data_IF_420220429085
#
_entry.id   IF_420220429085
#
_cell.length_a   1.000
_cell.length_b   1.000
_cell.length_c   1.000
_cell.angle_alpha   90.00
_cell.angle_beta   90.00
_cell.angle_gamma   90.00
#
_symmetry.space_group_name_H-M   'P 1'
#
loop_
_entity.id
_entity.type
_entity.pdbx_description
1 polymer ?
#
# COMPACT_ATOMS: atom_id res chain seq x y z
N UNK A 1 -13.50 26.89 2.85
CA UNK A 1 -12.00 25.95 2.51
C UNK A 1 -12.20 24.43 3.16
N UNK A 2 -12.11 23.57 2.31
CA UNK A 2 -12.45 22.10 2.47
C UNK A 2 -11.01 21.20 2.84
N UNK A 3 -10.97 21.04 4.30
CA UNK A 3 -9.84 20.57 4.37
C UNK A 3 -9.36 19.41 5.21
N UNK A 4 -10.47 18.38 4.83
CA UNK A 4 -10.44 16.93 4.79
C UNK A 4 -12.19 16.39 5.05
N UNK A 5 -11.92 15.24 4.58
CA UNK A 5 -13.33 14.17 4.80
C UNK A 5 -13.39 13.02 6.35
N UNK A 6 -14.41 13.61 6.72
CA UNK A 6 -14.63 12.68 7.89
C UNK A 6 -15.23 11.28 7.30
N UNK A 7 -13.96 10.15 8.11
CA UNK A 7 -14.05 8.99 7.44
C UNK A 7 -14.82 8.05 8.68
N UNK A 8 -14.59 7.82 9.94
CA UNK A 8 -14.67 7.13 11.01
C UNK A 8 -14.94 7.80 12.10
N UNK A 9 -15.68 7.36 13.35
CA UNK A 9 -15.84 7.74 14.28
C UNK A 9 -15.77 6.73 14.98
N UNK A 10 -14.52 6.48 16.19
CA UNK A 10 -14.08 5.62 16.98
C UNK A 10 -15.24 5.28 18.20
N UNK A 11 -16.60 4.53 18.23
CA UNK A 11 -17.35 4.63 19.71
C UNK A 11 -17.24 3.37 19.49
N UNK A 12 -16.75 2.87 20.80
CA UNK A 12 -16.97 0.76 21.60
C UNK A 12 -18.93 1.24 21.91
N UNK A 13 -19.04 2.03 22.30
CA UNK A 13 -20.72 2.24 22.77
C UNK A 13 -21.82 2.50 22.26
N UNK A 14 -21.69 3.12 21.05
CA UNK A 14 -22.16 3.88 19.94
C UNK A 14 -22.28 5.20 20.33
N UNK A 15 -21.90 5.86 21.66
CA UNK A 15 -21.94 7.40 21.62
C UNK A 15 -20.77 8.16 21.30
N UNK A 16 -20.63 9.05 20.78
CA UNK A 16 -19.45 9.93 20.41
C UNK A 16 -18.23 9.97 21.86
N UNK A 17 -17.16 9.45 21.90
CA UNK A 17 -16.35 9.33 22.75
C UNK A 17 -15.17 10.38 22.84
N UNK A 18 -15.38 11.28 21.53
CA UNK A 18 -14.59 12.20 21.41
C UNK A 18 -13.54 12.53 20.06
N UNK A 19 -13.28 11.20 19.30
CA UNK A 19 -12.15 10.44 18.49
C UNK A 19 -13.31 10.39 17.38
N UNK A 20 -12.84 11.52 16.39
CA UNK A 20 -13.36 11.72 14.95
C UNK A 20 -11.54 11.29 14.04
N UNK A 21 -11.93 10.40 13.00
CA UNK A 21 -10.60 10.62 11.99
C UNK A 21 -11.49 11.06 10.82
N UNK A 22 -10.69 12.16 10.26
CA UNK A 22 -10.87 12.59 8.63
C UNK A 22 -9.47 12.50 8.21
N UNK A 23 -9.67 11.87 6.45
CA UNK A 23 -8.94 12.30 5.64
C UNK A 23 -8.25 13.70 5.21
N UNK A 24 -7.01 13.95 5.24
CA UNK A 24 -6.48 15.12 4.85
C UNK A 24 -6.82 15.43 3.16
N UNK A 25 -7.45 16.33 3.09
CA UNK A 25 -7.53 17.17 1.63
C UNK A 25 -6.70 16.84 0.96
N UNK A 26 -5.38 16.65 1.00
CA UNK A 26 -3.93 16.62 0.36
C UNK A 26 -3.87 14.60 -0.61
N UNK A 27 -4.59 13.76 0.55
CA UNK A 27 -5.04 12.48 -0.02
C UNK A 27 -5.96 12.62 -1.21
N UNK A 28 -7.39 13.00 -0.11
CA UNK A 28 -8.68 13.06 -0.66
C UNK A 28 -8.29 13.42 -2.53
N UNK A 29 -7.63 14.84 -2.51
CA UNK A 29 -7.69 15.68 -3.85
C UNK A 29 -6.55 14.60 -4.95
N UNK A 30 -5.53 13.87 -4.41
CA UNK A 30 -4.86 12.78 -5.33
C UNK A 30 -5.78 11.41 -5.57
N UNK A 31 -6.93 11.04 -4.01
CA UNK A 31 -7.60 10.47 -4.61
C UNK A 31 -8.92 10.26 -5.78
N UNK A 32 -8.97 11.89 -5.98
CA UNK A 32 -10.16 12.14 -6.83
C UNK A 32 -9.25 12.32 -8.22
N UNK A 33 -8.09 12.89 -8.11
CA UNK A 33 -6.90 13.14 -9.43
C UNK A 33 -6.89 11.40 -10.19
N UNK A 34 -6.46 10.47 -9.41
CA UNK A 34 -6.13 8.87 -9.50
C UNK A 34 -7.59 8.16 -10.37
N UNK A 35 -8.69 8.40 -9.18
CA UNK A 35 -9.83 8.34 -9.72
C UNK A 35 -10.34 8.56 -11.51
N UNK A 36 -10.14 9.91 -11.85
CA UNK A 36 -10.67 10.46 -12.93
C UNK A 36 -9.56 9.80 -13.57
N UNK A 37 -8.36 9.78 -13.82
CA UNK A 37 -7.22 9.75 -14.59
C UNK A 37 -7.25 7.65 -14.99
N UNK A 38 -7.16 7.69 -13.92
CA UNK A 38 -6.87 5.69 -14.06
C UNK A 38 -8.40 4.93 -13.26
N UNK A 39 -9.22 5.06 -12.73
CA UNK A 39 -10.70 4.43 -12.69
C UNK A 39 -9.83 4.21 -11.41
N UNK A 40 -9.21 3.82 -10.42
CA UNK A 40 -8.46 3.24 -9.48
C UNK A 40 -7.23 4.05 -8.59
N UNK A 41 -7.46 4.27 -7.39
CA UNK A 41 -6.58 4.75 -6.60
C UNK A 41 -5.16 4.25 -6.63
N UNK A 42 -4.22 4.74 -6.75
CA UNK A 42 -2.92 4.42 -7.31
C UNK A 42 -2.17 4.18 -5.78
N UNK A 43 -2.06 2.76 -5.04
CA UNK A 43 -1.13 3.09 -3.52
C UNK A 43 0.25 2.65 -4.39
N UNK A 44 1.01 3.22 -3.87
CA UNK A 44 2.50 3.60 -3.36
C UNK A 44 2.74 2.81 -2.52
N UNK A 45 4.36 1.94 -2.45
CA UNK A 45 4.58 0.74 -1.30
C UNK A 45 5.89 1.05 -1.45
N UNK A 46 6.64 1.12 -0.09
CA UNK A 46 8.09 0.82 0.17
C UNK A 46 8.55 -0.20 0.09
N UNK A 47 7.31 -1.15 0.59
CA UNK A 47 7.84 -2.79 0.62
C UNK A 47 8.14 -3.24 1.86
N UNK A 48 7.91 -2.63 3.23
CA UNK A 48 8.59 -3.56 4.61
C UNK A 48 7.38 -3.10 5.17
N UNK A 49 7.61 -4.31 6.39
CA UNK A 49 6.84 -4.60 7.47
C UNK A 49 7.66 -3.93 8.88
N UNK A 50 6.98 -3.44 9.40
CA UNK A 50 7.72 -2.88 10.94
C UNK A 50 6.74 -1.82 11.44
N UNK A 51 7.68 -0.91 12.21
CA UNK A 51 6.67 -0.33 13.42
C UNK A 51 7.66 0.87 14.19
N UNK A 52 6.72 1.85 14.74
CA UNK A 52 7.62 2.81 15.17
C UNK A 52 9.00 2.41 16.20
N UNK A 53 9.88 3.00 16.29
CA UNK A 53 11.28 2.37 16.91
C UNK A 53 10.83 2.50 18.55
N UNK A 54 10.09 4.10 19.09
CA UNK A 54 10.07 4.26 20.28
C UNK A 54 9.29 2.87 20.85
N UNK A 55 7.73 2.75 19.99
CA UNK A 55 6.52 1.59 20.41
C UNK A 55 7.47 0.16 21.00
N UNK A 56 8.25 0.06 20.02
CA UNK A 56 9.40 -1.49 20.26
C UNK A 56 9.78 -1.25 21.05
N UNK A 57 10.22 -0.30 21.35
CA UNK A 57 12.20 -0.34 22.89
C UNK A 57 10.96 0.03 24.39
N UNK A 58 9.75 0.59 23.89
CA UNK A 58 8.86 0.09 25.24
C UNK A 58 8.26 -0.66 25.61
N UNK A 59 8.03 -1.50 24.52
CA UNK A 59 7.50 -2.72 24.73
C UNK A 59 8.68 -3.84 25.05
N UNK A 60 9.82 -3.62 24.80
CA UNK A 60 11.00 -4.32 25.46
C UNK A 60 11.34 -4.46 26.91
N UNK A 61 11.12 -3.27 27.02
CA UNK A 61 11.71 -2.31 28.76
C UNK A 61 10.67 -3.12 29.49
N UNK A 62 9.10 -3.30 28.97
CA UNK A 62 7.80 -3.59 29.84
C UNK A 62 8.39 -4.90 30.08
N UNK A 63 8.90 -5.80 29.02
CA UNK A 63 9.10 -7.30 29.62
C UNK A 63 10.83 -7.53 29.59
N UNK A 64 11.44 -6.56 30.64
CA UNK A 64 12.68 -6.83 31.17
C UNK A 64 13.44 -7.35 30.07
N UNK A 65 13.69 -7.21 28.99
CA UNK A 65 14.68 -7.24 27.96
C UNK A 65 15.17 -6.31 27.38
N UNK A 66 16.69 -6.68 27.16
CA UNK A 66 17.63 -5.69 26.62
C UNK A 66 17.40 -5.47 25.68
N UNK A 67 17.68 -4.18 25.15
CA UNK A 67 17.05 -3.33 23.98
C UNK A 67 18.60 -3.10 23.50
N UNK A 68 18.60 -3.77 21.57
CA UNK A 68 19.27 -2.97 20.95
C UNK A 68 19.54 -1.51 20.95
N UNK A 69 21.16 -0.92 20.86
CA UNK A 69 21.16 0.80 20.87
C UNK A 69 21.12 0.61 19.28
N UNK A 70 20.53 1.69 18.54
CA UNK A 70 19.93 1.58 16.92
C UNK A 70 21.11 2.86 17.06
N UNK A 71 21.17 3.86 17.80
CA UNK A 71 21.68 5.34 17.78
C UNK A 71 20.79 6.67 17.77
N UNK A 72 19.50 5.79 17.87
CA UNK A 72 18.20 7.09 18.13
C UNK A 72 17.29 6.58 18.58
N UNK A 73 16.30 7.01 19.03
CA UNK A 73 15.28 6.46 20.09
C UNK A 73 13.31 7.07 19.22
N UNK A 74 13.50 7.50 17.85
CA UNK A 74 12.90 7.87 16.97
C UNK A 74 12.90 7.60 15.59
N UNK A 75 11.96 6.88 14.89
CA UNK A 75 11.87 6.69 13.78
C UNK A 75 11.07 5.24 13.12
N UNK A 76 11.15 4.56 12.72
CA UNK A 76 10.46 3.42 11.81
C UNK A 76 11.32 2.25 11.79
N UNK A 77 11.38 1.10 12.37
CA UNK A 77 12.39 0.27 12.37
C UNK A 77 11.51 -0.88 11.41
N UNK A 78 12.49 -1.06 10.16
CA UNK A 78 12.28 -2.19 9.36
C UNK A 78 12.25 -4.04 10.28
N UNK A 79 10.80 -4.48 10.21
CA UNK A 79 11.40 -6.01 11.17
C UNK A 79 11.24 -7.21 9.56
N UNK A 80 10.67 -6.58 8.58
CA UNK A 80 10.76 -7.52 7.18
C UNK A 80 11.08 -5.86 6.07
N UNK A 81 11.64 -7.05 5.35
CA UNK A 81 11.53 -6.34 3.82
C UNK A 81 10.97 -7.41 2.83
N UNK A 82 10.21 -7.27 1.99
CA UNK A 82 9.19 -8.09 1.13
C UNK A 82 10.16 -7.95 0.08
N UNK A 83 10.02 -9.21 -0.21
CA UNK A 83 10.54 -9.62 -1.56
C UNK A 83 10.20 -8.60 -3.06
N UNK A 84 10.49 -8.35 -3.96
CA UNK A 84 10.18 -7.57 -5.03
C UNK A 84 9.67 -6.30 -4.76
N UNK A 85 10.15 -5.63 -3.54
CA UNK A 85 9.77 -3.88 -2.93
C UNK A 85 10.75 -3.53 -3.35
N UNK A 86 10.25 -1.95 -2.72
CA UNK A 86 11.39 -0.78 -3.10
C UNK A 86 12.49 -0.76 -2.61
N UNK A 87 12.00 -1.48 -0.90
CA UNK A 87 13.20 -1.34 -0.77
C UNK A 87 14.16 -2.53 -0.54
N UNK A 88 13.32 -3.87 -1.15
CA UNK A 88 14.35 -4.50 -1.59
C UNK A 88 15.90 -4.25 -2.62
N UNK A 89 15.22 -3.44 -3.77
CA UNK A 89 16.08 -3.24 -4.43
C UNK A 89 17.02 -1.96 -4.35
N UNK A 90 16.52 -1.55 -2.61
CA UNK A 90 17.47 -0.31 -2.37
C UNK A 90 18.35 -0.93 -1.14
N UNK A 91 18.52 -2.15 -1.10
CA UNK A 91 19.09 -2.70 -0.31
C UNK A 91 18.93 -2.34 1.19
N UNK A 92 17.48 -2.04 1.94
CA UNK A 92 17.29 -1.50 3.22
C UNK A 92 17.10 -3.20 3.47
N UNK A 93 17.12 -3.09 4.71
CA UNK A 93 17.23 -4.84 5.49
C UNK A 93 16.50 -4.74 6.65
N UNK A 94 16.08 -5.44 7.41
CA UNK A 94 15.43 -5.90 8.78
C UNK A 94 16.52 -5.04 9.86
N UNK A 95 15.56 -4.35 10.67
CA UNK A 95 16.84 -3.59 12.11
C UNK A 95 17.60 -2.05 11.28
N UNK A 96 16.84 -1.46 10.31
CA UNK A 96 16.93 -0.45 9.43
C UNK A 96 16.38 0.22 10.28
N UNK A 97 16.54 1.69 10.56
CA UNK A 97 15.53 2.79 11.36
C UNK A 97 15.14 3.64 9.85
N UNK A 98 14.22 4.06 9.48
CA UNK A 98 13.92 4.98 8.83
C UNK A 98 13.51 6.53 9.51
N UNK A 99 14.43 7.11 9.27
CA UNK A 99 14.20 8.40 10.04
C UNK A 99 13.56 9.69 9.71
N UNK A 100 14.00 9.57 8.25
CA UNK A 100 13.65 10.87 7.31
C UNK A 100 13.23 10.03 6.08
N UNK A 101 12.05 10.93 5.44
CA UNK A 101 11.49 10.62 3.88
C UNK A 101 11.59 12.08 3.05
N UNK A 102 12.21 12.35 1.92
CA UNK A 102 12.06 13.39 1.26
C UNK A 102 12.17 14.50 2.45
N UNK A 103 13.16 14.61 3.15
CA UNK A 103 13.03 15.68 4.11
C UNK A 103 12.57 15.92 5.03
N UNK A 104 11.41 14.91 4.98
CA UNK A 104 10.27 15.41 6.32
C UNK A 104 10.57 13.79 7.47
N UNK A 105 10.81 14.39 8.74
CA UNK A 105 11.08 13.54 9.94
C UNK A 105 10.01 12.58 9.97
N UNK A 106 10.42 11.47 10.05
CA UNK A 106 9.68 10.41 10.34
C UNK A 106 9.87 9.35 11.60
N UNK A 107 8.43 9.91 12.55
CA UNK A 107 8.92 9.24 13.95
C UNK A 107 8.12 7.96 14.13
N UNK A 108 7.07 7.73 13.42
CA UNK A 108 5.90 6.62 13.34
C UNK A 108 5.56 6.01 11.75
N UNK A 109 5.09 4.96 11.97
CA UNK A 109 4.33 4.29 10.86
C UNK A 109 3.44 5.28 10.21
N UNK A 110 2.82 5.57 10.39
CA UNK A 110 1.72 6.71 10.22
C UNK A 110 2.07 7.44 9.25
N UNK A 111 3.11 7.84 9.83
CA UNK A 111 3.56 9.32 8.87
C UNK A 111 4.37 8.94 7.85
N UNK A 112 5.25 7.87 7.85
CA UNK A 112 5.57 7.44 6.85
C UNK A 112 4.46 7.05 6.11
N UNK A 113 3.28 5.77 6.34
CA UNK A 113 2.31 5.90 5.24
C UNK A 113 1.94 7.32 4.89
N UNK A 114 1.43 8.38 5.72
CA UNK A 114 0.67 9.79 5.31
C UNK A 114 1.80 10.34 4.28
N UNK A 115 3.30 9.95 4.36
CA UNK A 115 3.68 10.53 3.19
C UNK A 115 3.48 9.61 1.91
N UNK A 116 3.63 8.37 1.99
CA UNK A 116 3.04 7.05 0.99
C UNK A 116 1.98 7.61 0.08
N UNK A 117 0.98 7.50 1.25
CA UNK A 117 -0.35 7.93 0.65
C UNK A 117 -0.04 9.43 -0.79
N UNK A 118 0.45 10.17 -0.48
CA UNK A 118 0.91 11.29 -1.22
C UNK A 118 1.37 10.73 -2.88
N UNK A 119 1.99 9.88 -2.78
CA UNK A 119 2.97 9.48 -3.90
C UNK A 119 1.87 8.03 -4.66
N UNK A 120 2.73 8.07 -5.63
CA UNK A 120 2.39 6.69 -6.98
C UNK A 120 2.89 6.19 -7.26
N UNK A 121 3.01 4.96 -7.71
CA UNK A 121 3.73 3.66 -8.34
C UNK A 121 5.01 4.56 -9.34
N UNK A 122 6.10 4.35 -9.20
CA UNK A 122 6.98 4.84 -10.20
C UNK A 122 7.93 5.97 -9.51
N UNK A 123 6.89 6.83 -8.52
CA UNK A 123 7.78 8.04 -7.87
C UNK A 123 8.98 7.72 -6.99
N UNK A 124 10.00 8.43 -7.12
CA UNK A 124 11.38 8.78 -6.72
C UNK A 124 11.10 9.17 -5.19
N UNK A 125 11.45 8.54 -4.03
CA UNK A 125 11.81 8.84 -2.83
C UNK A 125 13.50 9.10 -2.44
N UNK A 126 13.71 9.76 -1.47
CA UNK A 126 14.60 9.68 -0.90
C UNK A 126 14.42 9.35 0.67
N UNK A 127 15.18 8.31 0.82
CA UNK A 127 15.04 7.97 2.51
C UNK A 127 16.16 7.70 2.85
N UNK A 128 16.37 8.76 4.36
CA UNK A 128 17.61 8.68 5.50
C UNK A 128 17.64 7.67 6.89
N UNK A 129 17.94 6.44 6.78
CA UNK A 129 17.91 5.67 7.46
C UNK A 129 19.52 5.06 8.38
N UNK A 130 19.04 4.50 9.45
CA UNK A 130 19.89 4.63 10.49
C UNK A 130 19.96 3.07 10.35
N UNK A 131 21.45 2.25 9.77
CA UNK A 131 22.21 1.09 10.00
C UNK A 131 23.65 1.15 10.82
N UNK A 132 23.78 -0.03 11.85
CA UNK A 132 24.71 0.00 12.67
C UNK A 132 25.18 1.53 13.52
N UNK A 133 24.41 2.28 13.76
CA UNK A 133 24.27 3.93 14.40
C UNK A 133 25.15 4.76 13.56
N UNK A 134 24.78 4.36 12.10
CA UNK A 134 25.41 4.98 10.93
C UNK A 134 24.06 5.72 10.25
N UNK A 135 23.66 6.95 10.24
CA UNK A 135 22.86 7.34 8.85
C UNK A 135 23.48 7.07 7.76
N UNK A 136 22.91 6.73 7.02
CA UNK A 136 22.75 6.46 5.69
C UNK A 136 21.37 7.46 4.99
N UNK A 137 21.20 7.43 3.60
CA UNK A 137 20.79 7.84 2.74
C UNK A 137 20.81 6.59 1.27
N UNK A 138 19.39 6.89 0.90
CA UNK A 138 19.18 5.80 -0.19
C UNK A 138 17.93 6.51 -1.06
N UNK A 139 18.19 6.47 -2.02
CA UNK A 139 17.21 6.98 -3.42
C UNK A 139 15.85 5.37 -3.60
N UNK A 140 14.90 5.86 -3.32
CA UNK A 140 13.77 4.57 -3.85
C UNK A 140 13.36 5.21 -5.03
N UNK A 141 12.34 3.67 -5.71
CA UNK A 141 11.65 4.03 -6.39
C UNK A 141 10.06 3.05 -6.36
N UNK A 142 9.29 3.97 -5.73
CA UNK A 142 7.89 2.95 -5.22
C UNK A 142 7.02 1.97 -6.53
N UNK A 143 6.92 1.48 -5.95
CA UNK A 143 5.98 0.32 -6.35
C UNK A 143 4.95 0.04 -5.72
N UNK A 144 3.68 -0.70 -6.82
CA UNK A 144 2.20 -0.89 -6.67
C UNK A 144 2.30 -2.59 -5.95
N UNK A 145 1.08 -2.80 -5.70
CA UNK A 145 1.03 -3.99 -4.87
C UNK A 145 1.54 -5.16 -5.59
N UNK A 146 1.74 -5.12 -7.12
CA UNK A 146 2.67 -6.52 -7.78
C UNK A 146 3.91 -6.22 -7.85
N UNK A 147 4.49 -5.18 -6.64
CA UNK A 147 5.74 -5.26 -7.08
C UNK A 147 6.44 -4.48 -8.35
N UNK A 148 5.72 -3.61 -8.74
CA UNK A 148 6.17 -3.09 -10.45
C UNK A 148 5.66 -1.80 -10.32
N UNK A 149 6.33 -0.53 -11.17
CA UNK A 149 6.18 1.20 -10.87
C UNK A 149 5.10 0.91 -11.98
N UNK A 150 4.04 0.11 -12.60
CA UNK A 150 2.74 0.45 -13.39
C UNK A 150 1.90 0.74 -12.52
N UNK A 151 1.36 2.24 -13.02
CA UNK A 151 -0.14 2.80 -12.69
C UNK A 151 -1.13 1.50 -12.73
N UNK A 152 -1.65 1.44 -12.12
CA UNK A 152 -3.00 0.22 -12.32
C UNK A 152 -4.17 1.26 -13.17
N UNK A 153 -4.66 0.40 -13.86
CA UNK A 153 -6.00 0.60 -14.99
C UNK A 153 -6.96 0.24 -14.54
N UNK A 154 -8.05 0.79 -13.90
CA UNK A 154 -9.34 -0.11 -14.18
C UNK A 154 -9.87 0.31 -15.49
N UNK A 155 -9.56 -0.36 -16.65
CA UNK A 155 -10.01 -1.11 -17.64
C UNK A 155 -11.21 -1.25 -17.63
N UNK A 156 -12.40 -0.64 -18.49
CA UNK A 156 -13.48 -1.10 -19.04
C UNK A 156 -13.05 -1.87 -19.98
N UNK A 157 -12.68 -3.13 -20.00
CA UNK A 157 -12.66 -3.72 -21.70
C UNK A 157 -13.91 -3.46 -22.04
N UNK A 158 -14.38 -2.59 -22.78
CA UNK A 158 -15.78 -2.67 -23.76
C UNK A 158 -16.51 -4.02 -24.45
N UNK A 159 -15.34 -4.45 -24.94
CA UNK A 159 -15.14 -5.75 -25.74
C UNK A 159 -16.23 -7.13 -24.84
N UNK A 160 -15.20 -7.60 -23.43
CA UNK A 160 -16.02 -8.06 -22.57
C UNK A 160 -17.27 -7.81 -21.72
N UNK A 161 -17.54 -6.40 -21.68
CA UNK A 161 -18.38 -5.69 -21.05
C UNK A 161 -18.48 -5.70 -19.53
N UNK A 162 -17.35 -5.49 -18.71
CA UNK A 162 -16.81 -5.61 -17.52
C UNK A 162 -15.90 -5.09 -17.14
N UNK A 163 -15.48 -4.91 -15.67
CA UNK A 163 -14.77 -3.68 -15.07
C UNK A 163 -14.04 -5.23 -13.91
N UNK A 164 -12.55 -4.90 -14.05
CA UNK A 164 -11.76 -5.96 -13.65
C UNK A 164 -10.98 -5.63 -12.63
N UNK A 165 -10.54 -5.88 -11.82
CA UNK A 165 -9.76 -5.14 -10.49
C UNK A 165 -8.54 -6.39 -9.90
N UNK A 166 -7.15 -6.39 -9.90
CA UNK A 166 -6.58 -7.04 -9.02
C UNK A 166 -7.08 -7.84 -7.82
N UNK A 167 -7.37 -9.21 -7.37
CA UNK A 167 -7.19 -9.69 -6.51
C UNK A 167 -6.80 -9.26 -5.19
N UNK A 168 -7.20 -8.57 -4.04
CA UNK A 168 -6.02 -8.21 -3.06
C UNK A 168 -5.89 -9.27 -2.04
N UNK A 169 -4.38 -9.27 -1.63
CA UNK A 169 -4.15 -10.03 -0.87
C UNK A 169 -4.74 -11.02 0.29
N UNK A 170 -5.88 -10.17 0.79
CA UNK A 170 -6.77 -11.11 1.65
C UNK A 170 -7.73 -12.23 0.52
N UNK A 171 -8.15 -12.17 0.07
CA UNK A 171 -8.53 -12.39 -1.33
C UNK A 171 -7.61 -14.26 -1.53
N UNK A 172 -6.21 -13.29 -2.08
CA UNK A 172 -5.21 -14.51 -2.16
C UNK A 172 -5.46 -15.49 -0.97
N UNK A 173 -5.23 -15.25 0.27
CA UNK A 173 -4.97 -15.94 1.48
C UNK A 173 -6.37 -16.96 1.50
N UNK A 174 -7.37 -16.06 1.53
CA UNK A 174 -8.53 -16.64 1.47
C UNK A 174 -8.84 -17.77 0.89
N UNK A 175 -9.04 -17.11 -0.83
CA UNK A 175 -8.83 -18.77 -2.17
C UNK A 175 -7.94 -19.54 -2.06
N UNK A 176 -6.69 -18.98 -1.57
CA UNK A 176 -5.65 -20.28 -1.44
C UNK A 176 -5.25 -19.90 -3.02
N UNK A 177 -5.10 -19.38 -3.54
CA UNK A 177 -4.61 -18.65 -5.34
C UNK A 177 -3.44 -17.16 -4.98
N UNK A 178 -2.50 -17.54 -6.12
CA UNK A 178 -1.48 -16.56 -5.86
C UNK A 178 -1.75 -15.25 -7.34
N UNK A 179 -2.73 -15.18 -7.74
CA UNK A 179 -3.45 -14.19 -8.90
C UNK A 179 -4.36 -14.40 -9.08
N UNK A 180 -5.14 -13.40 -10.08
CA UNK A 180 -6.22 -13.65 -10.73
C UNK A 180 -6.76 -11.92 -10.80
N UNK A 181 -7.73 -11.85 -11.79
CA UNK A 181 -8.27 -10.62 -11.77
C UNK A 181 -10.62 -11.16 -11.13
N UNK A 182 -10.62 -10.23 -10.44
CA UNK A 182 -11.90 -10.03 -10.09
C UNK A 182 -13.12 -9.20 -10.76
N UNK A 183 -14.11 -10.00 -11.30
CA UNK A 183 -15.16 -9.02 -11.57
C UNK A 183 -15.71 -8.38 -11.31
N UNK A 184 -15.63 -6.52 -10.95
CA UNK A 184 -16.65 -5.86 -9.66
C UNK A 184 -17.94 -5.30 -10.40
N UNK A 185 -17.96 -5.77 -11.59
CA UNK A 185 -18.76 -5.36 -12.47
C UNK A 185 -19.30 -5.92 -14.00
N UNK A 186 -20.09 -6.05 -14.31
CA UNK A 186 -20.58 -7.08 -15.39
C UNK A 186 -22.00 -5.42 -16.50
N UNK A 187 -21.66 -5.41 -17.10
CA UNK A 187 -22.60 -4.24 -18.25
C UNK A 187 -23.14 -4.60 -19.61
N UNK A 188 -22.50 -5.46 -19.60
CA UNK A 188 -23.20 -6.26 -20.84
C UNK A 188 -21.99 -7.42 -21.62
N UNK A 189 -22.01 -7.50 -22.69
CA UNK A 189 -21.43 -8.00 -23.75
C UNK A 189 -20.83 -9.44 -23.58
N UNK A 190 -19.63 -9.90 -23.94
CA UNK A 190 -19.35 -11.08 -23.89
C UNK A 190 -19.34 -11.85 -22.15
N UNK A 191 -18.86 -11.14 -21.50
CA UNK A 191 -19.22 -12.18 -20.22
C UNK A 191 -20.42 -11.94 -19.68
N UNK A 192 -21.83 -11.53 -19.96
CA UNK A 192 -22.74 -11.60 -19.54
C UNK A 192 -23.64 -12.14 -20.24
N UNK A 193 -22.94 -12.56 -21.66
CA UNK A 193 -23.49 -13.58 -22.52
C UNK A 193 -22.86 -14.96 -22.25
N UNK A 194 -21.88 -15.43 -21.32
CA UNK A 194 -21.67 -16.46 -21.02
C UNK A 194 -21.90 -16.51 -19.62
N UNK A 195 -22.57 -15.75 -18.69
CA UNK A 195 -23.20 -15.53 -17.54
C UNK A 195 -22.14 -15.25 -16.21
N UNK A 196 -20.80 -15.31 -16.95
CA UNK A 196 -19.72 -14.75 -15.65
C UNK A 196 -20.41 -13.15 -14.32
N UNK A 197 -20.63 -13.97 -13.11
CA UNK A 197 -21.25 -13.48 -12.52
C UNK A 197 -19.96 -11.96 -12.11
N UNK A 198 -21.05 -11.13 -11.52
CA UNK A 198 -19.99 -10.48 -10.34
C UNK A 198 -19.09 -11.33 -9.20
N UNK A 199 -17.93 -10.87 -9.04
CA UNK A 199 -17.33 -11.70 -8.01
C UNK A 199 -16.36 -13.02 -8.76
N UNK A 200 -16.73 -13.05 -9.67
CA UNK A 200 -15.73 -14.23 -10.62
C UNK A 200 -14.52 -13.76 -10.49
N UNK A 201 -13.73 -14.90 -10.15
CA UNK A 201 -12.29 -14.62 -10.60
C UNK A 201 -11.57 -15.19 -11.97
N UNK A 202 -10.84 -14.33 -12.33
CA UNK A 202 -10.45 -15.04 -13.75
C UNK A 202 -9.21 -15.03 -13.67
N UNK A 203 -8.36 -16.23 -13.68
CA UNK A 203 -7.09 -16.85 -13.43
C UNK A 203 -6.30 -17.06 -14.66
N UNK A 204 -6.73 -17.60 -15.59
CA UNK A 204 -6.72 -18.35 -17.03
C UNK A 204 -7.53 -17.84 -17.91
N UNK A 205 -7.03 -17.66 -19.05
CA UNK A 205 -7.86 -17.84 -20.60
C UNK A 205 -7.01 -17.88 -21.72
N UNK A 206 -7.27 -18.95 -22.49
CA UNK A 206 -6.70 -19.94 -23.32
C UNK A 206 -5.34 -20.34 -22.46
N UNK A 207 -4.71 -20.72 -21.46
CA UNK A 207 -4.33 -21.62 -20.85
C UNK A 207 -3.06 -20.58 -20.33
N UNK A 208 -2.99 -18.86 -20.93
CA UNK A 208 -2.43 -17.76 -20.33
C UNK A 208 -2.66 -17.77 -19.11
N UNK A 209 -2.10 -17.28 -18.15
CA UNK A 209 -1.96 -16.75 -16.33
C UNK A 209 -2.43 -15.04 -16.62
N UNK A 210 -3.67 -14.84 -16.88
CA UNK A 210 -4.00 -13.18 -15.58
C UNK A 210 -3.90 -12.66 -14.70
N UNK A 211 -2.30 -11.99 -14.39
CA UNK A 211 -2.06 -11.41 -13.30
C UNK A 211 -2.47 -10.35 -13.20
N UNK A 212 -2.23 -9.74 -14.51
CA UNK A 212 -2.54 -8.01 -14.71
C UNK A 212 -4.29 -7.59 -15.76
N UNK A 213 -4.37 -6.60 -15.43
CA UNK A 213 -5.88 -6.34 -16.88
C UNK A 213 -4.84 -6.24 -18.57
N UNK A 214 -3.76 -5.53 -18.78
CA UNK A 214 -2.99 -5.96 -19.56
C UNK A 214 -2.98 -7.02 -20.14
N UNK A 215 -3.17 -8.40 -19.59
CA UNK A 215 -3.01 -9.94 -19.76
C UNK A 215 -4.51 -9.67 -20.35
N UNK A 216 -5.48 -9.12 -20.53
CA UNK A 216 -7.02 -9.57 -21.27
C UNK A 216 -6.95 -8.75 -22.21
N UNK A 217 -6.13 -7.65 -22.72
CA UNK A 217 -6.17 -7.33 -23.49
C UNK A 217 -5.36 -8.08 -25.22
#
# INVERSE_FOLDING_TARGET
RFIGINAMLASPTGSNIGYGFAIPTTIVSKAIEDFKKYGTYQRAMIGIQGGSLKDYIDAMKDQDKDVKDYGTMEGVRIDKVVEDGAAADADLKPEDVITEVDGKKVATMGELQGILAQKRPGDKITVKYIRDKKTKTVTLTLKNEQGNTKVVKNADLDVLGGTFHPITDAQKEQLNIGYGLEVIKVNGGKLKDAGVPKGFIIQKVNDQSIKTIADLQ
#
